data_IF_658691935321
#
_entry.id   IF_658691935321
#
_cell.length_a   1.000
_cell.length_b   1.000
_cell.length_c   1.000
_cell.angle_alpha   90.00
_cell.angle_beta   90.00
_cell.angle_gamma   90.00
#
_symmetry.space_group_name_H-M   'P 1'
#
loop_
_entity.id
_entity.type
_entity.pdbx_description
1 polymer ?
#
# COMPACT_ATOMS: atom_id res chain seq x y z
N UNK A 1 -2.96 19.94 -52.56
CA UNK A 1 -2.39 21.09 -52.70
C UNK A 1 -2.99 21.95 -51.24
N UNK A 2 -2.41 21.67 -49.67
CA UNK A 2 -3.29 22.62 -48.58
C UNK A 2 -1.83 22.69 -47.77
N UNK A 3 -1.59 23.74 -47.58
CA UNK A 3 -0.17 24.48 -46.75
C UNK A 3 -0.08 24.13 -45.58
N UNK A 4 1.08 23.69 -45.27
CA UNK A 4 1.77 23.32 -43.59
C UNK A 4 2.20 24.70 -43.53
N UNK A 5 1.77 25.84 -42.69
CA UNK A 5 2.75 27.05 -41.87
C UNK A 5 2.51 26.55 -40.32
N UNK A 6 3.46 26.60 -39.98
CA UNK A 6 4.31 27.03 -38.70
C UNK A 6 3.54 27.28 -36.98
N UNK A 7 3.76 26.15 -36.35
CA UNK A 7 3.29 26.89 -35.05
C UNK A 7 4.43 26.37 -34.11
N UNK A 8 5.18 27.43 -33.48
CA UNK A 8 5.77 27.92 -32.86
C UNK A 8 6.28 26.91 -31.70
N UNK A 9 7.79 26.36 -31.73
CA UNK A 9 8.18 25.27 -30.32
C UNK A 9 8.51 26.16 -29.10
N UNK A 10 7.49 26.29 -28.17
CA UNK A 10 7.66 27.06 -26.66
C UNK A 10 8.89 26.18 -26.26
N UNK A 11 10.21 26.62 -26.08
CA UNK A 11 11.33 26.24 -24.68
C UNK A 11 10.59 26.19 -23.23
N UNK A 12 11.53 25.41 -22.39
CA UNK A 12 11.15 25.47 -21.11
C UNK A 12 11.47 26.79 -20.16
N UNK A 13 10.86 27.08 -19.53
CA UNK A 13 11.01 28.01 -18.39
C UNK A 13 11.73 27.99 -17.25
N UNK A 14 13.09 29.45 -17.08
CA UNK A 14 14.13 29.01 -16.36
C UNK A 14 13.72 28.66 -14.91
N UNK A 15 14.30 28.07 -14.19
CA UNK A 15 14.31 27.77 -12.96
C UNK A 15 13.60 28.72 -11.96
N UNK A 16 13.06 28.83 -10.89
CA UNK A 16 12.56 29.98 -9.76
C UNK A 16 14.01 29.82 -9.03
N UNK A 17 14.77 30.80 -8.80
CA UNK A 17 15.69 30.69 -7.23
C UNK A 17 15.29 30.51 -6.24
N UNK A 18 15.28 29.56 -5.28
CA UNK A 18 15.21 29.77 -4.26
C UNK A 18 16.02 30.51 -3.30
N UNK A 19 15.30 31.34 -2.09
CA UNK A 19 16.40 32.16 -1.06
C UNK A 19 16.68 30.78 -0.04
N UNK A 20 18.43 31.60 -0.61
CA UNK A 20 19.27 30.16 0.67
C UNK A 20 18.25 30.81 2.53
N UNK A 21 18.67 29.33 2.97
CA UNK A 21 18.06 29.55 4.56
C UNK A 21 19.48 29.93 5.08
N UNK A 22 19.25 31.23 5.61
CA UNK A 22 20.47 32.13 6.39
C UNK A 22 20.45 31.52 7.47
N UNK A 23 21.58 30.54 8.03
CA UNK A 23 21.49 29.91 9.29
C UNK A 23 22.60 30.97 10.36
N UNK A 24 21.96 31.35 10.99
CA UNK A 24 22.23 32.12 12.28
C UNK A 24 22.38 31.39 13.59
N UNK A 25 23.80 31.47 14.04
CA UNK A 25 24.27 31.02 15.07
C UNK A 25 23.99 31.63 15.82
N UNK A 26 23.30 31.06 17.36
CA UNK A 26 22.90 31.69 18.17
C UNK A 26 23.96 31.44 19.45
N UNK A 27 24.43 31.91 20.24
CA UNK A 27 25.96 31.43 21.09
C UNK A 27 24.59 32.27 22.11
N UNK A 28 24.17 31.40 22.96
CA UNK A 28 24.11 31.65 24.78
C UNK A 28 23.93 30.26 25.52
N UNK A 29 24.38 29.82 25.76
CA UNK A 29 24.39 29.03 26.94
C UNK A 29 24.51 29.68 28.69
N UNK A 30 24.02 29.37 29.23
CA UNK A 30 23.84 29.23 30.63
C UNK A 30 22.59 29.39 31.24
N UNK A 31 21.86 28.22 31.95
CA UNK A 31 21.06 28.67 33.49
C UNK A 31 19.49 28.30 32.81
N UNK A 32 19.20 26.70 32.70
CA UNK A 32 17.96 26.04 32.34
C UNK A 32 18.38 24.54 33.15
N UNK A 33 18.17 24.31 34.17
CA UNK A 33 17.93 23.32 35.20
C UNK A 33 17.17 21.98 33.80
N UNK A 34 17.96 20.93 33.86
CA UNK A 34 17.12 19.73 32.79
C UNK A 34 15.68 19.27 33.80
N UNK A 35 14.31 19.88 32.91
CA UNK A 35 13.29 19.12 32.70
C UNK A 35 13.72 17.69 32.53
N UNK A 36 13.07 16.80 33.30
CA UNK A 36 13.44 15.65 32.36
C UNK A 36 12.52 15.49 31.18
N UNK A 37 12.83 14.98 30.02
CA UNK A 37 12.09 15.38 28.76
C UNK A 37 11.41 13.57 29.16
N UNK A 38 10.14 13.94 28.90
CA UNK A 38 9.43 12.92 29.03
C UNK A 38 9.20 12.59 27.73
N UNK A 39 9.89 11.25 27.90
CA UNK A 39 9.55 9.77 26.60
C UNK A 39 8.22 10.42 25.89
N UNK A 40 8.40 11.18 24.72
CA UNK A 40 7.09 11.24 24.37
C UNK A 40 6.98 9.61 23.62
N UNK A 41 5.80 8.89 24.42
CA UNK A 41 5.37 7.24 23.55
C UNK A 41 5.39 7.29 22.17
N UNK A 42 6.59 7.23 21.37
CA UNK A 42 6.57 7.05 20.35
C UNK A 42 5.36 5.73 19.84
N UNK A 43 4.30 6.53 19.27
CA UNK A 43 3.14 5.95 18.83
C UNK A 43 3.68 4.72 17.42
N UNK A 44 3.27 3.69 18.28
CA UNK A 44 3.40 2.66 17.10
C UNK A 44 3.21 3.00 15.50
N UNK A 45 3.96 2.97 14.80
CA UNK A 45 3.42 3.09 13.41
C UNK A 45 3.00 2.53 12.54
N UNK A 46 2.83 1.49 12.69
CA UNK A 46 1.66 1.01 12.31
C UNK A 46 0.22 1.06 12.81
N UNK A 47 -0.08 1.41 14.02
CA UNK A 47 -1.83 1.84 13.88
C UNK A 47 -2.16 2.86 13.28
N UNK A 48 -3.42 2.44 12.60
CA UNK A 48 -3.81 3.53 12.00
C UNK A 48 -4.33 4.94 12.91
N UNK A 49 -3.82 6.22 11.98
CA UNK A 49 -4.67 7.31 12.62
C UNK A 49 -5.88 7.54 12.06
N UNK A 50 -6.71 8.55 12.41
CA UNK A 50 -8.00 8.46 11.97
C UNK A 50 -7.86 9.45 10.07
N UNK A 51 -6.64 10.22 10.23
CA UNK A 51 -6.54 10.62 9.04
C UNK A 51 -5.46 9.37 7.99
N UNK A 52 -5.33 8.18 8.66
CA UNK A 52 -5.12 7.15 7.33
C UNK A 52 -6.03 6.36 7.31
N UNK A 53 -7.19 6.09 8.12
CA UNK A 53 -8.20 5.80 7.61
C UNK A 53 -8.97 6.80 6.10
N UNK A 54 -8.92 8.24 6.98
CA UNK A 54 -10.14 9.25 5.91
C UNK A 54 -9.20 9.01 5.01
N UNK A 55 -8.04 8.85 4.72
CA UNK A 55 -7.07 9.13 3.22
C UNK A 55 -7.25 7.39 2.51
N UNK A 56 -7.22 6.29 3.11
CA UNK A 56 -7.57 5.08 2.53
C UNK A 56 -8.94 5.04 2.04
N UNK A 57 -9.48 5.22 2.59
CA UNK A 57 -11.23 5.70 2.34
C UNK A 57 -11.37 6.85 0.49
N UNK A 58 -10.19 8.01 0.82
CA UNK A 58 -10.15 8.47 -0.61
C UNK A 58 -9.24 7.84 -1.20
N UNK A 59 -8.21 6.70 -1.24
CA UNK A 59 -7.94 6.54 -2.26
C UNK A 59 -8.72 5.47 -2.86
N UNK A 60 -9.40 4.44 -2.17
CA UNK A 60 -10.23 3.51 -2.57
C UNK A 60 -11.60 3.93 -3.32
N UNK A 61 -12.15 5.32 -2.83
CA UNK A 61 -13.42 5.75 -3.27
C UNK A 61 -14.45 5.17 -2.55
N UNK A 62 -14.39 4.61 -1.64
CA UNK A 62 -14.95 4.12 -0.52
C UNK A 62 -14.90 3.88 0.90
N UNK A 63 -15.60 4.05 2.31
CA UNK A 63 -15.49 3.65 3.66
C UNK A 63 -14.07 2.69 3.49
N UNK A 64 -12.94 2.93 4.01
CA UNK A 64 -12.01 1.12 4.40
C UNK A 64 -12.86 0.72 5.77
N UNK A 65 -12.41 -0.64 5.59
CA UNK A 65 -13.33 -1.57 6.49
C UNK A 65 -12.11 -1.85 7.23
N UNK A 66 -12.45 -2.26 8.87
CA UNK A 66 -11.82 -2.64 9.87
C UNK A 66 -10.18 -2.88 9.11
N UNK A 67 -9.46 -1.56 8.68
CA UNK A 67 -8.28 -1.99 8.80
C UNK A 67 -7.56 -1.59 10.52
N UNK A 68 -6.42 -2.72 10.69
CA UNK A 68 -6.09 -3.01 12.05
C UNK A 68 -4.33 -2.29 11.78
N UNK A 69 -3.86 -2.37 10.56
CA UNK A 69 -2.50 -1.64 10.46
C UNK A 69 -2.46 -0.99 9.24
N UNK A 70 -1.21 0.30 9.10
CA UNK A 70 -0.64 0.49 8.33
C UNK A 70 0.79 -0.07 7.81
N UNK A 71 0.80 -0.99 7.24
CA UNK A 71 2.03 -1.86 7.51
C UNK A 71 3.11 -1.62 6.06
N UNK A 72 2.61 -0.50 5.27
CA UNK A 72 3.50 0.61 4.87
C UNK A 72 3.07 1.96 4.58
N UNK A 73 3.83 2.97 3.80
CA UNK A 73 3.78 4.40 4.05
C UNK A 73 4.89 4.86 3.27
N UNK A 74 4.03 6.18 2.16
CA UNK A 74 4.69 6.70 1.28
C UNK A 74 5.70 7.54 1.96
N UNK A 75 6.73 7.76 1.33
CA UNK A 75 7.91 8.98 2.41
C UNK A 75 7.20 10.34 2.13
N UNK A 76 6.31 10.40 2.09
CA UNK A 76 5.26 11.52 2.71
C UNK A 76 4.16 11.25 3.89
N UNK A 77 4.39 10.29 4.07
CA UNK A 77 3.50 9.36 5.79
C UNK A 77 2.76 8.71 5.07
N UNK A 78 1.72 8.94 3.76
CA UNK A 78 0.56 8.38 3.41
C UNK A 78 0.56 7.24 3.23
N UNK A 79 -0.48 6.29 3.77
CA UNK A 79 -0.71 5.00 3.57
C UNK A 79 -0.44 4.65 2.36
N UNK A 80 0.51 3.28 2.09
CA UNK A 80 0.44 2.39 0.85
C UNK A 80 -0.60 1.38 0.61
N UNK A 81 -0.95 0.67 1.93
CA UNK A 81 -1.13 -0.50 2.35
C UNK A 81 -1.66 -0.59 3.29
N UNK A 82 -3.08 -1.21 3.33
CA UNK A 82 -3.97 -1.12 4.82
C UNK A 82 -3.62 -3.16 4.89
N UNK A 83 -3.76 -3.10 6.30
CA UNK A 83 -3.89 -4.75 6.71
C UNK A 83 -5.46 -4.58 7.04
N UNK A 84 -6.26 -5.23 6.93
CA UNK A 84 -7.35 -5.27 7.06
C UNK A 84 -7.10 -7.02 7.86
N UNK A 85 -8.15 -7.13 8.88
CA UNK A 85 -9.19 -8.14 9.64
C UNK A 85 -9.53 -9.35 8.80
N UNK A 86 -9.08 -10.39 9.15
CA UNK A 86 -9.37 -11.54 8.30
C UNK A 86 -10.87 -11.86 8.07
N UNK A 87 -11.94 -11.02 8.98
CA UNK A 87 -13.24 -11.20 9.50
C UNK A 87 -13.30 -9.72 9.42
N UNK A 88 -14.26 -9.23 8.88
CA UNK A 88 -14.76 -7.73 8.70
C UNK A 88 -16.30 -8.11 10.24
N UNK A 89 -16.78 -6.50 10.70
CA UNK A 89 -17.59 -6.42 11.58
C UNK A 89 -18.43 -7.17 11.67
N UNK A 90 -18.88 -7.58 10.28
CA UNK A 90 -20.45 -7.92 9.80
C UNK A 90 -20.42 -9.05 9.16
N UNK A 91 -19.18 -10.12 9.91
CA UNK A 91 -18.77 -11.14 9.70
C UNK A 91 -18.83 -12.23 8.80
N UNK A 92 -18.48 -11.13 7.33
CA UNK A 92 -17.63 -11.57 6.58
C UNK A 92 -16.27 -12.02 6.30
N UNK A 93 -15.87 -13.33 5.56
CA UNK A 93 -14.68 -13.50 5.84
C UNK A 93 -13.92 -12.42 4.75
N UNK A 94 -12.53 -11.76 5.08
CA UNK A 94 -11.87 -11.37 4.49
C UNK A 94 -10.31 -11.54 3.67
N UNK A 95 -10.41 -12.34 2.63
CA UNK A 95 -9.34 -13.29 2.40
C UNK A 95 -7.67 -11.96 2.09
N UNK A 96 -8.53 -11.13 1.74
CA UNK A 96 -6.97 -10.26 1.68
C UNK A 96 -6.60 -9.21 2.74
N UNK A 97 -5.68 -10.02 3.22
CA UNK A 97 -4.98 -8.92 4.58
C UNK A 97 -4.35 -7.62 3.87
N UNK A 98 -3.43 -7.85 3.12
CA UNK A 98 -2.69 -6.53 2.71
C UNK A 98 -3.05 -6.05 1.45
N UNK A 99 -4.02 -4.99 1.45
CA UNK A 99 -4.32 -4.25 0.70
C UNK A 99 -3.88 -2.97 -0.41
N UNK A 100 -3.36 -3.39 -1.19
CA UNK A 100 -3.07 -1.79 -2.19
C UNK A 100 -3.99 -0.69 -2.84
N UNK A 101 -3.25 0.55 -1.99
CA UNK A 101 -4.86 1.55 -2.06
C UNK A 101 -4.06 2.41 -2.58
N UNK A 102 -2.74 2.96 -2.76
CA UNK A 102 -2.31 4.00 -3.30
C UNK A 102 -2.19 4.37 -5.12
N UNK A 103 -3.55 5.09 -5.42
CA UNK A 103 -4.31 5.05 -6.91
C UNK A 103 -2.81 5.05 -8.17
N UNK A 104 -1.41 5.64 -7.50
CA UNK A 104 -0.21 5.29 -8.82
C UNK A 104 0.35 3.58 -8.74
N UNK A 105 0.29 3.13 -7.34
CA UNK A 105 0.51 1.93 -7.24
C UNK A 105 -0.09 1.22 -7.80
N UNK A 106 -1.33 0.98 -7.52
CA UNK A 106 -2.33 -0.11 -8.26
C UNK A 106 -2.74 0.35 -10.03
N UNK A 107 -2.99 1.40 -10.54
CA UNK A 107 -2.86 1.81 -11.72
C UNK A 107 -1.10 1.37 -12.22
N UNK A 108 -0.40 0.97 -11.53
CA UNK A 108 0.85 0.27 -12.43
C UNK A 108 1.13 -1.06 -12.24
N UNK A 109 0.48 -1.33 -11.17
CA UNK A 109 0.53 -2.74 -10.68
C UNK A 109 -1.09 -3.23 -11.78
N UNK A 110 -1.60 -2.33 -12.47
CA UNK A 110 -2.69 -2.97 -13.15
C UNK A 110 -2.02 -3.23 -14.80
N UNK A 111 -0.74 -2.04 -14.63
CA UNK A 111 -0.88 -2.15 -16.08
C UNK A 111 0.24 -3.24 -16.42
N UNK A 112 1.18 -3.79 -15.64
CA UNK A 112 1.56 -5.17 -15.33
C UNK A 112 0.99 -6.31 -15.53
N UNK A 113 -0.08 -6.60 -14.70
CA UNK A 113 -1.40 -7.46 -15.36
C UNK A 113 -1.26 -7.79 -16.62
N UNK A 114 -2.19 -6.41 -17.22
CA UNK A 114 -2.05 -6.49 -18.54
C UNK A 114 -1.05 -6.82 -19.44
N UNK A 115 -0.26 -6.24 -19.44
CA UNK A 115 1.08 -7.26 -19.88
C UNK A 115 1.79 -8.53 -19.61
N UNK A 116 0.82 -9.15 -18.83
CA UNK A 116 0.94 -10.54 -19.03
C UNK A 116 2.05 -11.21 -18.20
N UNK A 117 2.57 -10.32 -16.81
CA UNK A 117 3.97 -10.44 -16.01
C UNK A 117 3.54 -11.59 -15.16
N UNK A 118 1.82 -11.61 -14.63
CA UNK A 118 1.25 -12.33 -14.19
C UNK A 118 1.62 -14.08 -14.38
N UNK A 119 1.61 -14.18 -15.82
CA UNK A 119 1.55 -15.39 -16.44
C UNK A 119 2.75 -15.84 -16.60
N UNK A 120 3.94 -14.95 -16.87
CA UNK A 120 5.22 -15.09 -16.86
C UNK A 120 6.09 -15.47 -15.66
N UNK A 121 5.29 -15.06 -14.80
CA UNK A 121 5.80 -15.63 -13.29
C UNK A 121 5.34 -16.71 -12.87
N UNK A 122 4.21 -16.96 -13.08
CA UNK A 122 3.37 -18.47 -12.68
C UNK A 122 4.26 -19.57 -13.62
N UNK A 123 4.46 -19.62 -15.01
CA UNK A 123 5.27 -19.92 -15.97
C UNK A 123 6.45 -20.59 -15.18
N UNK A 124 7.78 -19.34 -14.38
CA UNK A 124 8.84 -19.78 -14.05
C UNK A 124 8.43 -20.85 -12.62
N UNK A 125 7.08 -20.97 -11.87
CA UNK A 125 7.25 -21.58 -10.55
C UNK A 125 7.14 -22.88 -10.73
N UNK A 126 6.46 -23.64 -11.87
CA UNK A 126 6.68 -24.66 -12.65
C UNK A 126 8.24 -24.90 -13.23
N UNK A 127 9.09 -23.87 -13.44
CA UNK A 127 10.18 -24.11 -13.95
C UNK A 127 11.53 -24.59 -12.90
N UNK A 128 11.20 -23.51 -12.00
CA UNK A 128 12.28 -23.11 -11.25
C UNK A 128 11.94 -23.90 -9.50
N UNK A 129 12.84 -24.89 -9.09
CA UNK A 129 12.54 -25.26 -7.90
C UNK A 129 12.88 -24.05 -6.45
N UNK A 130 13.88 -23.41 -6.63
CA UNK A 130 14.49 -22.75 -5.75
C UNK A 130 13.09 -21.40 -5.41
N UNK A 131 12.62 -20.90 -6.56
CA UNK A 131 11.58 -19.92 -6.92
C UNK A 131 10.08 -20.48 -5.93
N UNK A 132 9.45 -21.27 -6.52
CA UNK A 132 8.69 -22.49 -5.83
C UNK A 132 8.83 -22.23 -4.75
N UNK A 133 10.03 -22.38 -4.26
CA UNK A 133 10.34 -23.07 -2.91
C UNK A 133 10.28 -21.44 -1.53
N UNK A 134 10.87 -20.70 -2.24
CA UNK A 134 11.01 -19.25 -1.56
C UNK A 134 9.44 -18.56 -1.83
N UNK A 135 8.69 -18.89 -2.90
CA UNK A 135 7.16 -18.15 -2.68
C UNK A 135 6.31 -19.13 -1.69
N UNK A 136 6.75 -20.58 -1.70
CA UNK A 136 5.79 -21.16 -0.51
C UNK A 136 6.38 -20.19 0.96
N UNK A 137 7.32 -20.15 0.77
CA UNK A 137 7.78 -19.68 2.45
C UNK A 137 7.34 -18.42 2.38
N UNK A 138 6.67 -17.39 1.52
CA UNK A 138 6.14 -16.16 1.17
C UNK A 138 4.77 -16.36 1.61
N UNK A 139 3.90 -17.42 1.16
CA UNK A 139 2.89 -18.19 1.33
C UNK A 139 2.32 -18.59 2.57
N UNK A 140 3.46 -19.03 3.61
CA UNK A 140 3.68 -19.46 4.98
C UNK A 140 3.39 -18.24 6.00
N UNK A 141 4.37 -17.38 5.54
CA UNK A 141 4.74 -15.57 6.37
C UNK A 141 3.55 -15.21 6.10
N UNK A 142 2.78 -14.83 4.77
CA UNK A 142 1.27 -13.90 4.48
C UNK A 142 0.29 -14.73 5.83
N UNK A 143 0.03 -16.00 5.87
CA UNK A 143 -0.39 -16.72 6.73
C UNK A 143 -0.36 -16.53 7.98
N UNK A 144 0.81 -16.57 8.50
CA UNK A 144 1.54 -16.53 10.00
C UNK A 144 0.70 -14.61 9.88
N UNK A 145 1.15 -13.94 9.32
CA UNK A 145 0.98 -12.39 9.40
C UNK A 145 -0.42 -11.94 9.63
N UNK A 146 -1.24 -12.72 8.65
CA UNK A 146 -2.71 -12.53 8.87
C UNK A 146 -3.31 -12.95 10.06
N UNK A 147 -3.03 -14.20 10.88
CA UNK A 147 -3.52 -14.91 11.77
C UNK A 147 -3.06 -13.69 13.32
N UNK A 148 -1.75 -12.91 12.90
CA UNK A 148 -1.34 -12.26 14.21
C UNK A 148 -2.42 -10.99 13.61
N UNK A 149 -2.92 -10.54 12.91
CA UNK A 149 -3.57 -9.17 12.28
C UNK A 149 -5.11 -9.74 13.16
N UNK A 150 -5.49 -10.91 12.81
CA UNK A 150 -6.84 -11.30 13.84
C UNK A 150 -6.92 -11.09 14.74
N UNK A 151 -5.35 -11.88 15.34
CA UNK A 151 -5.23 -12.04 17.33
C UNK A 151 -5.67 -10.54 17.71
N UNK A 152 -4.84 -9.22 16.93
CA UNK A 152 -5.07 -8.21 17.71
C UNK A 152 -6.23 -7.32 17.06
N UNK A 153 -6.82 -7.94 16.00
CA UNK A 153 -8.62 -7.46 15.72
C UNK A 153 -9.49 -8.21 16.69
N UNK A 154 -8.92 -8.99 17.27
CA UNK A 154 -10.28 -9.98 17.96
C UNK A 154 -11.22 -10.63 17.30
N UNK A 155 -10.80 -10.97 15.80
CA UNK A 155 -11.64 -11.15 14.91
C UNK A 155 -11.97 -13.23 15.24
N UNK A 156 -10.35 -13.80 16.25
CA UNK A 156 -10.82 -15.10 16.14
C UNK A 156 -10.47 -15.81 15.03
N UNK A 157 -10.78 -17.26 15.07
CA UNK A 157 -10.25 -18.06 13.73
C UNK A 157 -11.22 -17.91 12.60
N UNK A 158 -11.11 -17.98 11.48
CA UNK A 158 -11.71 -17.51 10.13
C UNK A 158 -11.58 -19.16 8.91
N UNK A 159 -12.28 -20.54 9.20
CA UNK A 159 -12.21 -21.26 8.80
C UNK A 159 -12.19 -21.66 7.49
N UNK A 160 -13.36 -20.31 6.94
CA UNK A 160 -13.20 -20.00 5.23
C UNK A 160 -12.31 -19.65 4.55
N UNK A 161 -11.31 -18.98 5.29
CA UNK A 161 -9.93 -18.88 4.50
C UNK A 161 -8.44 -19.83 5.23
N UNK A 162 -8.30 -20.60 6.26
CA UNK A 162 -7.52 -21.44 6.97
C UNK A 162 -7.41 -22.02 5.60
N UNK A 163 -5.35 -21.79 5.93
CA UNK A 163 -4.58 -22.37 5.05
C UNK A 163 -4.51 -21.88 3.42
N UNK A 164 -5.59 -20.46 3.21
CA UNK A 164 -5.60 -20.06 1.79
C UNK A 164 -4.79 -18.57 1.93
N UNK A 165 -3.70 -18.10 1.00
CA UNK A 165 -3.33 -17.33 1.24
C UNK A 165 -3.99 -16.34 0.03
N UNK A 166 -4.49 -14.82 -0.18
CA UNK A 166 -4.11 -14.29 -1.42
C UNK A 166 -3.20 -14.06 -2.10
N UNK A 167 -3.71 -13.26 -3.52
CA UNK A 167 -2.60 -13.21 -5.00
C UNK A 167 -2.47 -14.82 -5.70
N UNK A 168 -3.22 -15.82 -5.32
CA UNK A 168 -3.22 -17.35 -5.71
C UNK A 168 -1.58 -17.65 -5.06
N UNK A 169 -0.48 -17.06 -4.36
CA UNK A 169 0.48 -18.32 -3.73
C UNK A 169 -0.21 -19.03 -3.18
N UNK A 170 0.89 -20.49 -3.04
CA UNK A 170 1.89 -20.46 -3.49
C UNK A 170 2.78 -20.99 -4.81
N UNK A 171 1.09 -21.90 -5.35
CA UNK A 171 0.94 -22.47 -6.80
C UNK A 171 0.96 -21.10 -8.07
N UNK A 172 0.52 -20.37 -8.12
CA UNK A 172 0.25 -19.49 -9.28
C UNK A 172 0.49 -17.79 -8.50
N UNK A 173 -0.03 -17.02 -9.15
CA UNK A 173 0.05 -15.43 -9.50
C UNK A 173 -1.10 -15.13 -10.01
N UNK A 174 -2.23 -14.80 -9.55
CA UNK A 174 -3.74 -14.00 -10.04
C UNK A 174 -3.86 -12.49 -9.90
N UNK A 175 -2.97 -11.70 -8.88
CA UNK A 175 -2.94 -10.38 -8.91
C UNK A 175 -1.83 -9.88 -8.51
N UNK A 176 -1.14 -8.76 -9.18
CA UNK A 176 0.02 -8.40 -8.33
C UNK A 176 -0.20 -7.22 -7.32
N UNK A 177 -1.48 -6.54 -7.12
CA UNK A 177 -2.09 -6.06 -6.17
C UNK A 177 -1.74 -6.30 -4.91
N UNK A 178 -2.18 -7.27 -4.88
CA UNK A 178 -1.77 -8.35 -3.26
C UNK A 178 -0.29 -8.92 -3.05
N UNK A 179 0.41 -9.16 -4.07
CA UNK A 179 1.76 -9.64 -3.76
C UNK A 179 3.32 -8.02 -3.78
N UNK A 180 2.68 -7.29 -4.66
CA UNK A 180 2.78 -5.68 -3.94
C UNK A 180 2.38 -5.21 -2.61
N UNK A 181 1.13 -4.91 -2.26
CA UNK A 181 0.89 -5.00 -1.14
C UNK A 181 1.25 -5.58 0.08
N UNK A 182 1.60 -7.19 -0.12
CA UNK A 182 2.60 -8.22 0.69
C UNK A 182 3.93 -7.50 1.02
N UNK A 183 4.46 -7.52 -0.26
CA UNK A 183 6.02 -6.97 -0.49
C UNK A 183 6.53 -5.82 0.48
N UNK A 184 5.60 -5.10 0.14
CA UNK A 184 5.32 -3.57 0.87
C UNK A 184 5.36 -3.45 2.31
N UNK A 185 4.44 -4.66 3.33
CA UNK A 185 4.25 -4.94 4.09
C UNK A 185 5.07 -6.19 4.90
N UNK A 186 5.76 -6.74 4.45
CA UNK A 186 6.66 -8.01 5.20
C UNK A 186 8.00 -7.37 5.06
N UNK A 187 8.29 -6.43 3.79
CA UNK A 187 9.69 -5.96 3.48
C UNK A 187 10.36 -6.80 2.64
N UNK A 188 11.64 -6.44 2.07
CA UNK A 188 12.33 -6.94 0.59
C UNK A 188 12.73 -8.74 1.56
N UNK A 189 12.80 -9.37 0.18
CA UNK A 189 12.94 -11.01 0.37
C UNK A 189 12.07 -11.55 0.79
N UNK A 190 11.05 -11.16 1.55
CA UNK A 190 10.12 -12.19 1.99
C UNK A 190 8.82 -12.92 0.47
N UNK A 191 8.75 -12.00 -0.53
CA UNK A 191 7.52 -12.42 -1.51
C UNK A 191 8.57 -12.21 -2.58
N UNK A 192 9.49 -13.11 -3.32
CA UNK A 192 10.24 -12.66 -4.62
C UNK A 192 9.61 -12.36 -5.72
N UNK A 193 8.46 -13.06 -6.01
CA UNK A 193 7.27 -12.48 -7.01
C UNK A 193 7.21 -10.97 -6.77
N UNK A 194 6.65 -10.96 -5.58
CA UNK A 194 6.23 -9.30 -4.87
C UNK A 194 7.28 -8.07 -5.27
N UNK A 195 8.42 -8.79 -4.22
CA UNK A 195 10.12 -7.92 -5.06
C UNK A 195 10.07 -7.58 -6.19
N UNK A 196 9.85 -8.62 -7.34
CA UNK A 196 10.18 -8.30 -9.08
C UNK A 196 9.04 -7.62 -9.44
N UNK A 197 7.71 -7.51 -8.96
CA UNK A 197 6.67 -6.97 -9.15
C UNK A 197 6.75 -5.65 -8.45
N UNK A 198 7.17 -5.07 -7.47
CA UNK A 198 7.86 -3.92 -6.97
C UNK A 198 8.81 -3.21 -7.69
N UNK A 199 9.66 -3.93 -8.22
CA UNK A 199 11.05 -3.53 -9.37
C UNK A 199 10.69 -3.08 -10.22
N UNK A 200 9.42 -3.72 -10.88
CA UNK A 200 9.05 -3.55 -12.29
C UNK A 200 8.06 -2.22 -12.32
N UNK A 201 7.43 -1.89 -10.88
CA UNK A 201 6.80 -0.37 -11.52
C UNK A 201 7.93 0.52 -11.08
N UNK A 202 9.43 0.81 -11.01
CA UNK A 202 10.18 1.94 -11.33
C UNK A 202 9.60 2.96 -12.66
N UNK A 203 9.16 2.59 -13.31
CA UNK A 203 8.67 3.90 -14.50
C UNK A 203 7.48 4.62 -14.00
N UNK A 204 6.89 4.00 -12.75
CA UNK A 204 5.74 4.83 -12.30
C UNK A 204 5.63 5.57 -10.88
N UNK A 205 6.65 4.45 -9.80
CA UNK A 205 6.74 4.69 -8.80
C UNK A 205 8.07 4.08 -8.29
N UNK A 206 8.95 4.49 -7.44
CA UNK A 206 9.86 4.51 -6.31
C UNK A 206 9.65 4.36 -4.94
N UNK A 207 10.10 3.53 -4.30
CA UNK A 207 9.92 3.85 -2.28
C UNK A 207 10.53 5.45 -2.34
N UNK A 208 11.21 6.18 -3.19
CA UNK A 208 12.29 7.12 -2.42
C UNK A 208 11.14 8.69 -3.02
N UNK A 209 10.24 8.49 -4.03
CA UNK A 209 9.98 9.41 -4.90
C UNK A 209 8.19 9.51 -4.68
N UNK A 210 7.61 10.53 -3.67
CA UNK A 210 6.28 10.74 -3.79
C UNK A 210 5.68 11.05 -4.69
N UNK A 211 4.73 10.04 -4.58
CA UNK A 211 3.67 10.40 -6.06
C UNK A 211 2.25 10.54 -5.39
N UNK A 212 2.00 11.30 -4.13
CA UNK A 212 0.52 11.10 -3.64
C UNK A 212 -0.20 12.36 -4.36
N UNK A 213 0.85 13.24 -4.48
CA UNK A 213 0.04 14.49 -4.80
C UNK A 213 -0.92 14.19 -6.12
N UNK A 214 -2.23 15.00 -6.40
CA UNK A 214 -2.61 15.02 -7.49
C UNK A 214 -3.42 13.72 -8.04
N UNK A 215 -2.93 12.31 -7.18
CA UNK A 215 -3.21 10.83 -7.34
C UNK A 215 -4.63 10.46 -7.14
N UNK A 216 -5.13 10.98 -5.88
CA UNK A 216 -6.51 11.34 -5.43
C UNK A 216 -6.77 13.17 -4.90
N UNK A 217 -8.21 13.18 -4.74
CA UNK A 217 -8.54 14.56 -4.50
C UNK A 217 -8.15 14.10 -2.80
N UNK A 218 -7.26 14.98 -2.07
CA UNK A 218 -7.07 15.18 -0.78
C UNK A 218 -7.88 15.80 -0.41
N UNK A 219 -8.68 16.74 -0.65
CA UNK A 219 -9.78 17.83 0.05
C UNK A 219 -11.25 17.72 -0.02
N UNK A 220 -11.40 16.28 -1.07
CA UNK A 220 -12.66 15.72 -1.32
C UNK A 220 -12.98 15.00 0.13
N UNK A 221 -14.55 15.22 0.54
CA UNK A 221 -15.11 14.36 1.70
C UNK A 221 -15.01 12.95 1.38
N UNK A 222 -14.62 12.77 2.39
CA UNK A 222 -14.40 11.11 3.13
C UNK A 222 -15.62 10.33 2.74
N UNK A 223 -15.81 9.12 1.26
CA UNK A 223 -17.01 8.49 1.90
C UNK A 223 -16.84 7.86 2.69
N UNK A 224 -18.17 7.74 2.89
CA UNK A 224 -19.17 7.48 3.87
C UNK A 224 -19.83 6.17 3.41
N UNK A 225 -20.32 6.38 2.29
CA UNK A 225 -21.54 5.11 1.78
C UNK A 225 -20.71 3.96 1.27
N UNK A 226 -21.04 3.01 1.83
CA UNK A 226 -20.23 1.26 1.09
C UNK A 226 -21.54 1.17 -0.20
N UNK A 227 -20.43 0.67 -0.87
CA UNK A 227 -21.27 0.21 -1.65
C UNK A 227 -20.80 -1.02 -2.65
N UNK A 228 -20.36 -1.35 -2.08
CA UNK A 228 -19.72 -3.00 -2.21
C UNK A 228 -21.37 -4.02 -2.35
N UNK A 229 -21.03 -5.03 -3.21
CA UNK A 229 -21.90 -5.44 -3.32
C UNK A 229 -22.44 -6.45 -2.18
N UNK A 230 -21.68 -6.78 -0.99
CA UNK A 230 -21.59 -7.92 0.14
C UNK A 230 -22.85 -7.17 0.86
N UNK A 231 -22.71 -5.90 0.93
CA UNK A 231 -23.82 -5.15 1.88
C UNK A 231 -25.22 -4.66 1.27
N UNK A 232 -25.19 -5.01 -0.31
CA UNK A 232 -26.60 -5.03 -0.53
C UNK A 232 -27.33 -6.34 -0.39
N UNK A 233 -26.83 -7.39 -0.18
CA UNK A 233 -27.96 -8.46 0.31
C UNK A 233 -28.07 -8.17 2.15
N UNK A 234 -27.54 -7.48 2.87
CA UNK A 234 -28.03 -7.41 4.02
C UNK A 234 -29.43 -6.48 4.37
N UNK A 235 -29.55 -5.46 3.60
CA UNK A 235 -30.88 -4.85 3.66
C UNK A 235 -32.27 -5.33 3.22
N UNK A 236 -32.47 -6.81 2.84
CA UNK A 236 -33.47 -7.00 2.41
C UNK A 236 -34.26 -7.91 3.84
N UNK A 237 -34.21 -8.09 4.51
CA UNK A 237 -34.85 -8.59 5.68
C UNK A 237 -35.67 -7.66 6.61
#
# INVERSE_FOLDING_TARGET
MASWTGLRKGGPPPPRHRPACLVQRNENLQGRTPVPASATNAEDPLVPTRHDLDTLSRQLNRPVRDVVEIPARCVCGNPLVAATAPRLGNGIPFPTTFYLTHPVLTAAASRLEAAGLMVEMTGRLAADAELAAAYRRAHEQYIAARTAIGARAGTGPVPEIDGISAGGMPTRVKCLHVLVGHALAAGPGVNPLGDEALAALAPWWTPEVCRCDGAWDQLAPVPRKDLSRHVKHLAQD
#
